data_IF_951977969882
#
_entry.id   IF_951977969882
#
_cell.length_a   1.000
_cell.length_b   1.000
_cell.length_c   1.000
_cell.angle_alpha   90.00
_cell.angle_beta   90.00
_cell.angle_gamma   90.00
#
_symmetry.space_group_name_H-M   'P 1'
#
loop_
_entity.id
_entity.type
_entity.pdbx_description
1 polymer ?
#
# COMPACT_ATOMS: atom_id res chain seq x y z
N UNK A 1 31.45 17.59 36.33
CA UNK A 1 30.44 17.46 35.99
C UNK A 1 30.11 16.09 35.35
N UNK A 2 28.87 15.49 35.77
CA UNK A 2 28.26 14.79 34.97
C UNK A 2 27.51 14.92 33.68
N UNK A 3 27.87 14.68 32.63
CA UNK A 3 27.27 15.07 31.49
C UNK A 3 25.69 14.12 31.49
N UNK A 4 24.49 14.09 31.43
CA UNK A 4 23.57 13.60 31.30
C UNK A 4 23.23 13.45 30.50
N UNK A 5 23.37 12.22 29.60
CA UNK A 5 22.81 12.26 28.37
C UNK A 5 21.12 11.79 28.63
N UNK A 6 20.05 13.05 27.88
CA UNK A 6 19.04 12.90 27.79
C UNK A 6 18.16 11.84 26.76
N UNK A 7 18.67 10.91 27.65
CA UNK A 7 17.52 9.51 26.50
C UNK A 7 16.40 10.14 26.17
N UNK A 8 16.37 10.31 24.91
CA UNK A 8 15.45 10.34 24.33
C UNK A 8 13.62 9.55 24.79
N UNK A 9 13.05 10.09 24.47
CA UNK A 9 11.77 9.95 25.49
C UNK A 9 11.31 7.99 25.40
N UNK A 10 11.15 7.37 25.73
CA UNK A 10 10.94 6.07 25.39
C UNK A 10 9.39 5.88 25.36
N UNK A 11 9.21 5.53 23.93
CA UNK A 11 7.66 5.68 23.41
C UNK A 11 7.24 4.47 23.55
N UNK A 12 6.25 4.10 24.34
CA UNK A 12 5.63 2.73 24.46
C UNK A 12 4.34 2.37 23.35
N UNK A 13 4.31 1.46 22.93
CA UNK A 13 3.51 0.86 21.79
C UNK A 13 2.54 -0.35 22.38
N UNK A 14 1.66 -0.21 22.10
CA UNK A 14 0.60 -1.07 22.62
C UNK A 14 -0.04 -2.30 21.36
N UNK A 15 0.29 -3.30 21.42
CA UNK A 15 -0.05 -4.13 20.44
C UNK A 15 -1.05 -4.80 21.08
N UNK A 16 -1.72 -5.45 19.73
CA UNK A 16 -2.96 -6.27 20.01
C UNK A 16 -2.72 -7.21 19.19
N UNK A 17 -3.05 -8.47 19.97
CA UNK A 17 -2.48 -9.82 19.09
C UNK A 17 -3.67 -10.48 19.59
N UNK A 18 -4.12 -11.60 18.55
CA UNK A 18 -5.11 -12.42 18.78
C UNK A 18 -4.56 -13.00 20.39
N UNK A 19 -5.57 -13.49 20.91
CA UNK A 19 -5.29 -13.93 22.42
C UNK A 19 -4.77 -15.63 21.88
N UNK A 20 -4.75 -16.43 21.22
CA UNK A 20 -4.35 -17.96 20.71
C UNK A 20 -2.94 -17.51 20.63
N UNK A 21 -2.37 -16.53 19.78
CA UNK A 21 -1.11 -16.20 19.13
C UNK A 21 -0.21 -15.64 20.25
N UNK A 22 -0.91 -14.99 21.21
CA UNK A 22 -0.13 -14.51 22.09
C UNK A 22 0.33 -15.58 22.90
N UNK A 23 -0.59 -16.16 23.57
CA UNK A 23 -0.63 -17.41 24.40
C UNK A 23 0.78 -18.31 24.06
N UNK A 24 0.43 -18.40 22.57
CA UNK A 24 1.87 -19.21 21.51
C UNK A 24 3.27 -18.55 22.16
N UNK A 25 3.00 -17.29 21.55
CA UNK A 25 4.53 -16.44 22.06
C UNK A 25 5.02 -16.42 23.43
N UNK A 26 3.98 -16.69 24.37
CA UNK A 26 4.31 -16.06 25.41
C UNK A 26 5.03 -17.44 26.12
N UNK A 27 4.41 -19.01 25.42
CA UNK A 27 5.14 -20.06 26.02
C UNK A 27 6.51 -20.34 25.16
N UNK A 28 6.51 -19.83 24.09
CA UNK A 28 8.22 -20.11 23.34
C UNK A 28 8.99 -19.23 24.15
N UNK A 29 8.79 -17.85 24.53
CA UNK A 29 9.49 -17.14 25.09
C UNK A 29 9.74 -17.09 26.23
N UNK A 30 9.01 -18.08 27.28
CA UNK A 30 9.36 -18.62 28.80
C UNK A 30 10.03 -19.30 28.67
N UNK A 31 10.12 -20.20 27.30
CA UNK A 31 11.14 -21.29 27.30
C UNK A 31 12.19 -21.21 26.81
N UNK A 32 12.37 -20.22 26.42
CA UNK A 32 13.50 -19.32 25.49
C UNK A 32 14.48 -18.20 26.66
N UNK A 33 13.86 -18.47 27.94
CA UNK A 33 14.44 -17.79 29.00
C UNK A 33 13.94 -15.69 28.01
N UNK A 34 12.99 -15.49 27.72
CA UNK A 34 13.25 -14.39 26.88
C UNK A 34 11.98 -13.59 27.78
N UNK A 35 12.67 -12.33 27.92
CA UNK A 35 11.14 -11.36 27.98
C UNK A 35 10.18 -10.73 27.45
N UNK A 36 9.02 -10.81 27.20
CA UNK A 36 8.36 -10.54 25.52
C UNK A 36 8.45 -9.26 25.30
N UNK A 37 8.48 -8.11 25.98
CA UNK A 37 9.63 -7.08 25.34
C UNK A 37 10.59 -6.90 24.52
N UNK A 38 11.73 -7.87 25.16
CA UNK A 38 13.44 -7.92 24.52
C UNK A 38 12.89 -8.81 23.01
N UNK A 39 12.23 -9.84 23.49
CA UNK A 39 11.92 -10.61 22.19
C UNK A 39 10.90 -9.92 20.95
N UNK A 40 9.96 -9.09 21.19
CA UNK A 40 9.50 -8.21 20.43
C UNK A 40 10.27 -7.08 19.66
N UNK A 41 11.35 -6.79 20.39
CA UNK A 41 12.13 -5.22 19.95
C UNK A 41 13.66 -6.34 19.20
N UNK A 42 13.70 -7.76 19.23
CA UNK A 42 14.27 -8.24 18.41
C UNK A 42 13.97 -8.77 17.25
N UNK A 43 12.65 -8.99 17.25
CA UNK A 43 11.96 -9.55 15.76
C UNK A 43 11.66 -7.82 15.00
N UNK A 44 11.46 -7.10 15.55
CA UNK A 44 11.21 -5.64 15.05
C UNK A 44 12.07 -5.34 14.60
N UNK A 45 13.47 -5.46 15.17
CA UNK A 45 15.07 -5.05 14.85
C UNK A 45 15.61 -5.54 13.61
N UNK A 46 14.85 -6.99 13.18
CA UNK A 46 15.28 -8.05 12.69
C UNK A 46 14.31 -8.00 11.30
N UNK A 47 13.50 -6.99 11.30
CA UNK A 47 12.27 -7.23 10.38
C UNK A 47 12.61 -5.54 9.71
N UNK A 48 13.29 -4.83 10.61
CA UNK A 48 13.32 -3.25 10.16
C UNK A 48 14.87 -3.90 9.05
N UNK A 49 15.76 -4.55 9.75
CA UNK A 49 17.11 -4.83 9.09
C UNK A 49 16.38 -5.85 7.87
N UNK A 50 16.16 -6.52 7.70
CA UNK A 50 15.56 -7.45 6.60
C UNK A 50 14.66 -6.11 5.47
N UNK A 51 13.87 -5.86 6.00
CA UNK A 51 13.11 -4.64 4.95
C UNK A 51 14.52 -3.46 4.23
N UNK A 52 15.31 -3.57 5.23
CA UNK A 52 15.97 -1.96 4.55
C UNK A 52 17.18 -2.63 3.65
N UNK A 53 17.89 -3.82 4.14
CA UNK A 53 18.57 -4.51 2.92
C UNK A 53 17.69 -5.51 2.11
N UNK A 54 16.45 -5.52 2.03
CA UNK A 54 15.84 -5.33 0.18
C UNK A 54 16.07 -5.07 -0.71
N UNK A 55 16.84 -6.09 -1.54
CA UNK A 55 17.15 -5.46 -2.97
C UNK A 55 15.88 -4.67 -3.62
N UNK A 56 16.21 -3.69 -4.15
CA UNK A 56 14.90 -3.08 -4.93
C UNK A 56 16.02 -2.35 -6.50
N UNK A 57 16.92 -3.10 -6.80
CA UNK A 57 17.52 -2.44 -7.80
C UNK A 57 16.42 -3.09 -9.32
N UNK A 58 16.68 -2.04 -10.37
CA UNK A 58 16.04 -2.61 -11.38
C UNK A 58 14.14 -2.29 -10.94
N UNK A 59 13.72 -1.95 -9.67
CA UNK A 59 12.56 -0.89 -9.35
C UNK A 59 12.15 -0.15 -9.96
N UNK A 60 11.14 0.20 -10.66
CA UNK A 60 10.85 1.36 -11.39
C UNK A 60 9.14 1.74 -11.12
N UNK A 61 8.67 3.07 -10.43
CA UNK A 61 7.06 3.44 -10.92
C UNK A 61 7.33 4.81 -11.98
N UNK A 62 6.84 4.26 -13.25
CA UNK A 62 6.17 5.79 -14.11
C UNK A 62 5.09 6.10 -13.65
N UNK A 63 4.85 7.17 -13.91
CA UNK A 63 3.65 7.66 -13.98
C UNK A 63 3.31 8.34 -14.91
N UNK A 64 1.93 8.77 -15.18
CA UNK A 64 0.81 9.32 -16.32
C UNK A 64 -0.15 10.17 -15.82
N UNK A 65 -0.44 11.43 -15.73
CA UNK A 65 -1.13 11.88 -15.10
C UNK A 65 -2.37 12.96 -16.63
N UNK A 66 -3.34 12.40 -16.70
CA UNK A 66 -4.17 13.03 -17.57
C UNK A 66 -5.22 13.68 -17.13
N UNK A 67 -5.01 15.24 -17.34
CA UNK A 67 -6.28 16.33 -16.55
C UNK A 67 -7.46 15.88 -17.07
N UNK A 68 -8.40 16.32 -16.12
CA UNK A 68 -9.82 16.05 -16.62
C UNK A 68 -10.08 16.79 -17.82
N UNK A 69 -10.65 16.26 -18.71
CA UNK A 69 -11.51 17.26 -19.91
C UNK A 69 -12.14 18.69 -19.26
N UNK A 70 -11.97 19.89 -19.84
CA UNK A 70 -12.50 20.93 -19.85
C UNK A 70 -14.25 20.42 -20.03
N UNK A 71 -14.81 20.02 -21.33
CA UNK A 71 -16.34 19.27 -21.55
C UNK A 71 -16.53 18.79 -20.08
N UNK A 72 -15.96 18.20 -19.47
CA UNK A 72 -16.29 17.00 -18.30
C UNK A 72 -16.85 18.01 -16.75
N UNK A 73 -18.42 18.48 -17.08
CA UNK A 73 -18.92 19.02 -15.92
C UNK A 73 -19.57 17.99 -14.73
N UNK A 74 -19.46 16.70 -14.57
CA UNK A 74 -20.24 15.52 -14.13
C UNK A 74 -19.45 15.55 -12.54
N UNK A 75 -18.34 16.07 -12.31
CA UNK A 75 -17.71 16.03 -11.40
C UNK A 75 -16.92 16.90 -11.06
N UNK A 76 -17.24 17.49 -10.37
CA UNK A 76 -15.84 19.04 -9.92
C UNK A 76 -14.87 18.74 -9.76
N UNK A 77 -15.11 18.31 -8.48
CA UNK A 77 -13.60 17.64 -7.84
C UNK A 77 -12.79 16.45 -8.44
N UNK A 78 -13.00 16.07 -9.70
CA UNK A 78 -12.61 15.37 -10.51
C UNK A 78 -11.45 16.54 -10.98
N UNK A 79 -9.89 16.18 -10.85
CA UNK A 79 -8.92 16.65 -10.98
C UNK A 79 -8.51 15.95 -12.40
N UNK A 80 -8.10 14.81 -12.65
CA UNK A 80 -7.87 13.75 -13.51
C UNK A 80 -7.82 11.97 -13.40
N UNK A 81 -7.28 11.53 -14.48
CA UNK A 81 -7.15 9.98 -14.43
C UNK A 81 -5.49 10.02 -14.75
N UNK A 82 -5.58 9.13 -14.00
CA UNK A 82 -3.47 8.58 -13.88
C UNK A 82 -3.78 6.74 -13.70
N UNK A 83 -2.17 6.94 -14.43
CA UNK A 83 -1.96 5.34 -14.53
C UNK A 83 -0.55 5.46 -14.33
N UNK A 84 -0.27 4.40 -13.39
CA UNK A 84 1.05 3.80 -13.11
C UNK A 84 1.77 2.48 -14.26
N UNK A 85 2.56 2.27 -14.20
CA UNK A 85 3.77 1.36 -14.83
C UNK A 85 4.46 0.81 -13.94
N UNK A 86 4.75 0.00 -13.22
CA UNK A 86 5.51 -0.55 -12.54
C UNK A 86 6.21 -2.22 -12.78
N UNK A 87 7.67 -1.18 -12.82
CA UNK A 87 8.71 -2.67 -13.35
C UNK A 87 9.10 -3.54 -12.25
N UNK A 88 9.36 -4.73 -11.90
CA UNK A 88 9.60 -5.00 -10.26
C UNK A 88 10.86 -5.22 -10.51
N UNK A 89 11.51 -4.95 -8.95
CA UNK A 89 12.77 -5.40 -8.77
C UNK A 89 13.86 -6.52 -8.88
N UNK A 90 14.62 -6.65 -9.37
CA UNK A 90 15.87 -7.88 -10.10
C UNK A 90 15.53 -8.76 -9.17
N UNK A 91 14.74 -10.25 -10.00
CA UNK A 91 14.49 -11.03 -9.08
C UNK A 91 13.57 -11.64 -8.92
N UNK A 92 12.43 -10.63 -8.97
CA UNK A 92 11.16 -10.51 -8.91
C UNK A 92 10.15 -10.94 -9.85
N UNK A 93 9.73 -12.12 -10.27
CA UNK A 93 8.86 -12.38 -11.65
C UNK A 93 7.57 -11.24 -11.72
N UNK A 94 7.03 -11.06 -13.18
CA UNK A 94 6.26 -10.05 -13.33
C UNK A 94 4.78 -11.08 -12.70
N UNK A 95 5.01 -11.67 -12.85
CA UNK A 95 3.67 -12.90 -12.39
C UNK A 95 3.66 -12.76 -10.28
N UNK A 96 4.90 -12.92 -9.83
CA UNK A 96 5.33 -12.17 -8.42
C UNK A 96 4.44 -11.26 -8.01
N UNK A 97 4.88 -10.19 -8.78
CA UNK A 97 4.23 -8.53 -8.62
C UNK A 97 2.49 -8.34 -9.11
N UNK A 98 2.07 -9.30 -10.17
CA UNK A 98 0.61 -9.45 -10.31
C UNK A 98 -0.46 -9.89 -8.92
N UNK A 99 0.31 -11.07 -8.41
CA UNK A 99 -0.27 -11.57 -7.25
C UNK A 99 -0.55 -10.54 -5.89
N UNK A 100 0.51 -9.44 -6.10
CA UNK A 100 0.36 -8.75 -4.54
C UNK A 100 -0.74 -7.82 -4.68
N UNK A 101 -1.30 -7.49 -3.69
CA UNK A 101 -2.35 -6.56 -3.14
C UNK A 101 -1.59 -5.05 -2.17
N UNK A 102 -1.56 -4.58 -3.59
CA UNK A 102 -1.34 -2.85 -2.62
C UNK A 102 -2.36 -2.30 -2.06
N UNK A 103 -1.88 -1.15 -1.52
CA UNK A 103 -3.12 -0.43 -0.63
C UNK A 103 -2.88 1.09 -1.14
N UNK A 104 -3.83 1.87 -1.42
CA UNK A 104 -4.13 3.03 -2.08
C UNK A 104 -3.51 4.25 -0.79
N UNK A 105 -2.94 4.93 -0.82
CA UNK A 105 -2.80 6.07 0.45
C UNK A 105 -4.42 6.54 0.67
N UNK A 106 -3.95 7.02 1.97
CA UNK A 106 -4.70 8.14 2.29
C UNK A 106 -4.25 9.79 2.45
N UNK A 107 -4.94 10.80 2.02
CA UNK A 107 -4.24 12.05 2.16
C UNK A 107 -5.09 12.62 3.38
N UNK A 108 -5.52 12.57 4.40
CA UNK A 108 -5.88 12.85 5.72
C UNK A 108 -5.39 14.28 6.19
N UNK A 109 -6.28 15.01 6.27
CA UNK A 109 -5.96 16.46 7.29
C UNK A 109 -5.64 15.89 8.81
N UNK A 110 -4.54 16.35 9.07
CA UNK A 110 -4.65 15.78 10.53
C UNK A 110 -5.19 17.49 11.66
N UNK A 111 -5.12 18.26 10.93
CA UNK A 111 -6.14 19.39 11.74
C UNK A 111 -7.61 19.25 11.56
N UNK A 112 -7.98 19.21 11.02
CA UNK A 112 -9.21 18.74 10.17
C UNK A 112 -10.23 17.51 9.90
N UNK A 113 -9.37 16.74 10.04
CA UNK A 113 -9.82 15.11 9.95
C UNK A 113 -10.36 14.88 8.63
N UNK A 114 -9.86 15.70 7.90
CA UNK A 114 -11.17 15.52 6.49
C UNK A 114 -9.77 15.07 5.28
N UNK A 115 -10.70 14.67 4.52
CA UNK A 115 -9.97 14.15 3.48
C UNK A 115 -9.70 15.14 2.26
N UNK A 116 -8.04 14.79 2.15
CA UNK A 116 -7.69 16.50 1.63
C UNK A 116 -7.78 16.01 -0.18
N UNK A 117 -7.15 15.18 -0.25
CA UNK A 117 -7.21 14.72 -1.73
C UNK A 117 -7.77 13.22 -1.81
N UNK A 118 -8.04 12.67 -3.12
CA UNK A 118 -8.43 11.04 -3.02
C UNK A 118 -8.15 10.66 -4.24
N UNK A 119 -7.51 9.23 -4.46
CA UNK A 119 -6.92 8.30 -5.34
C UNK A 119 -8.00 7.33 -4.56
N UNK A 120 -8.79 6.79 -6.25
CA UNK A 120 -9.74 6.02 -6.29
C UNK A 120 -9.66 5.03 -7.75
N UNK A 121 -9.20 3.78 -7.04
CA UNK A 121 -9.15 2.52 -7.94
C UNK A 121 -10.32 2.97 -9.03
N UNK A 122 -9.23 3.11 -10.72
CA UNK A 122 -10.78 2.12 -12.01
C UNK A 122 -11.14 0.61 -11.63
N UNK A 123 -12.25 0.75 -11.49
CA UNK A 123 -13.35 -1.10 -11.01
C UNK A 123 -12.36 -1.93 -11.39
N UNK A 124 -12.00 -2.19 -12.21
CA UNK A 124 -10.90 -3.35 -12.38
C UNK A 124 -9.75 -3.96 -11.47
N UNK A 125 -9.02 -2.99 -11.20
CA UNK A 125 -7.99 -3.05 -9.89
C UNK A 125 -8.32 -3.10 -8.52
N UNK A 126 -9.78 -3.03 -8.49
CA UNK A 126 -10.24 -3.20 -6.99
C UNK A 126 -10.07 -4.85 -6.73
N UNK A 127 -9.40 -5.06 -5.45
CA UNK A 127 -9.35 -6.19 -4.50
C UNK A 127 -10.20 -6.37 -3.31
N UNK A 128 -11.76 -6.20 -3.72
CA UNK A 128 -12.63 -6.85 -2.63
C UNK A 128 -12.55 -8.18 -2.21
N UNK A 129 -11.89 -7.88 -1.06
CA UNK A 129 -11.56 -9.10 -0.31
C UNK A 129 -12.97 -9.55 0.85
N UNK A 130 -13.83 -10.40 0.20
CA UNK A 130 -14.56 -10.94 0.75
C UNK A 130 -14.95 -11.40 2.33
N UNK A 131 -13.82 -11.16 3.09
CA UNK A 131 -13.24 -11.86 4.16
C UNK A 131 -12.63 -10.73 5.24
N UNK A 132 -12.03 -9.70 4.69
CA UNK A 132 -11.40 -8.36 5.17
C UNK A 132 -11.31 -7.38 4.91
N UNK A 133 -12.25 -6.51 5.73
CA UNK A 133 -12.01 -5.11 6.18
C UNK A 133 -10.75 -4.82 5.98
N UNK A 134 -9.94 -3.60 5.65
CA UNK A 134 -9.37 -2.75 6.13
C UNK A 134 -9.95 -1.34 6.55
N UNK A 135 -9.89 -1.63 8.39
CA UNK A 135 -10.15 -0.91 9.01
C UNK A 135 -9.50 0.61 8.14
N UNK A 136 -10.41 1.29 7.61
CA UNK A 136 -10.21 3.04 7.72
C UNK A 136 -10.45 3.61 9.35
N UNK A 137 -9.50 4.80 9.43
CA UNK A 137 -9.61 4.86 11.00
C UNK A 137 -11.05 5.88 11.14
N UNK A 138 -11.78 6.29 10.28
CA UNK A 138 -12.48 7.16 10.42
C UNK A 138 -14.30 5.92 9.72
N UNK A 139 -14.45 5.27 8.52
CA UNK A 139 -15.60 4.88 8.28
C UNK A 139 -15.12 3.31 7.60
N UNK A 140 -15.87 2.27 7.85
CA UNK A 140 -15.61 1.08 7.13
C UNK A 140 -15.90 1.05 5.31
N UNK A 141 -14.93 1.23 5.02
CA UNK A 141 -14.65 2.15 3.41
C UNK A 141 -14.05 0.78 2.69
N UNK A 142 -15.07 0.22 1.77
CA UNK A 142 -15.04 -0.98 0.53
C UNK A 142 -14.00 -0.18 -0.24
N UNK A 143 -12.69 -0.72 -0.22
CA UNK A 143 -11.59 -1.54 -1.62
C UNK A 143 -10.50 -0.11 -1.10
N UNK A 144 -10.11 0.34 -0.68
CA UNK A 144 -8.76 0.86 -0.56
C UNK A 144 -7.09 -0.18 -0.94
N UNK A 145 -7.36 -1.54 -1.19
CA UNK A 145 -6.97 -2.54 -1.99
C UNK A 145 -6.58 -2.67 -3.61
N UNK A 146 -5.82 -2.74 -3.75
CA UNK A 146 -5.50 -2.63 -5.59
C UNK A 146 -4.33 -3.79 -6.01
N UNK A 147 -4.64 -4.19 -7.10
CA UNK A 147 -3.65 -5.08 -7.83
C UNK A 147 -3.20 -4.44 -9.38
N UNK A 148 -1.64 -4.88 -9.91
CA UNK A 148 -1.27 -4.59 -10.99
C UNK A 148 -2.21 -5.30 -11.90
N UNK A 149 -2.69 -4.75 -13.02
CA UNK A 149 -2.40 -5.73 -14.44
C UNK A 149 -1.62 -5.42 -15.26
N UNK A 150 -0.68 -6.78 -15.79
CA UNK A 150 0.56 -6.33 -16.62
C UNK A 150 1.50 -5.12 -16.29
N UNK A 151 1.70 -5.41 -14.71
CA UNK A 151 2.70 -4.18 -14.43
C UNK A 151 2.03 -2.70 -14.29
N UNK A 152 0.37 -2.63 -14.87
CA UNK A 152 -0.19 -1.14 -14.28
C UNK A 152 -1.38 -0.90 -13.58
N UNK A 153 -1.18 0.03 -13.01
CA UNK A 153 -2.56 1.00 -12.50
C UNK A 153 -3.14 1.71 -13.02
N UNK A 154 -4.54 1.90 -12.86
CA UNK A 154 -5.19 3.03 -13.48
C UNK A 154 -6.17 3.34 -12.10
N UNK A 155 -6.51 4.55 -12.62
CA UNK A 155 -6.94 5.42 -11.43
C UNK A 155 -7.19 6.98 -11.77
N UNK A 156 -8.08 7.36 -10.62
CA UNK A 156 -8.80 8.95 -11.16
C UNK A 156 -8.51 9.28 -9.35
N UNK A 157 -8.25 10.81 -9.67
CA UNK A 157 -7.43 12.20 -8.65
C UNK A 157 -8.80 12.80 -8.62
N UNK A 158 -9.06 13.23 -7.29
CA UNK A 158 -9.92 14.15 -6.55
C UNK A 158 -9.58 15.00 -5.68
N UNK A 159 -9.60 16.42 -6.01
CA UNK A 159 -9.63 17.30 -4.79
C UNK A 159 -11.03 17.83 -4.24
N UNK A 160 -10.95 17.86 -3.08
CA UNK A 160 -11.80 18.31 -2.07
C UNK A 160 -11.51 19.32 -0.89
N UNK A 161 -9.93 19.54 -1.47
CA UNK A 161 -9.63 20.66 -0.70
C UNK A 161 -9.71 22.48 -1.28
N UNK A 162 -10.16 22.64 -2.85
CA UNK A 162 -9.92 23.57 -3.67
C UNK A 162 -8.80 24.23 -3.84
N UNK A 163 -7.59 23.19 -3.75
CA UNK A 163 -6.17 24.12 -3.64
C UNK A 163 -5.82 24.71 -5.49
N UNK A 164 -4.99 25.08 -4.96
CA UNK A 164 -4.93 26.10 -6.36
C UNK A 164 -4.06 25.43 -7.51
N UNK A 165 -2.81 24.66 -7.18
CA UNK A 165 -2.37 23.76 -7.99
C UNK A 165 -2.47 22.60 -7.75
N UNK A 166 -3.20 21.86 -9.59
CA UNK A 166 -2.92 20.69 -9.45
C UNK A 166 -1.56 19.66 -9.78
N UNK A 167 -0.63 20.43 -10.12
CA UNK A 167 0.50 20.09 -10.10
C UNK A 167 1.64 19.74 -9.00
N UNK A 168 1.19 20.50 -7.74
CA UNK A 168 1.39 19.88 -6.63
C UNK A 168 1.10 18.81 -5.75
N UNK A 169 -0.21 18.47 -6.20
CA UNK A 169 -1.26 17.75 -5.91
C UNK A 169 -0.76 16.52 -6.21
N UNK A 170 -0.23 16.20 -7.96
CA UNK A 170 -0.54 15.32 -8.36
C UNK A 170 0.80 14.68 -8.09
N UNK A 171 1.82 15.24 -7.69
CA UNK A 171 3.39 15.13 -7.65
C UNK A 171 3.19 14.15 -5.98
N UNK A 172 2.94 14.70 -4.95
CA UNK A 172 2.48 14.58 -4.07
C UNK A 172 1.51 13.28 -4.17
N UNK A 173 0.38 13.14 -4.62
CA UNK A 173 -0.07 11.50 -5.26
C UNK A 173 1.44 10.71 -5.61
N UNK A 174 1.81 11.01 -6.65
CA UNK A 174 2.75 9.73 -7.49
C UNK A 174 3.61 9.55 -6.32
N UNK A 175 4.59 10.29 -5.85
CA UNK A 175 5.29 9.90 -4.40
C UNK A 175 4.66 8.91 -3.59
N UNK A 176 3.55 8.99 -3.00
CA UNK A 176 2.96 8.58 -2.31
C UNK A 176 2.25 7.21 -2.46
N UNK A 177 2.23 6.90 -3.85
CA UNK A 177 2.05 5.83 -4.75
C UNK A 177 3.25 4.67 -4.44
N UNK A 178 3.98 5.55 -5.17
CA UNK A 178 5.22 4.77 -5.52
C UNK A 178 6.00 3.88 -4.15
N UNK A 179 5.95 5.16 -2.71
CA UNK A 179 6.50 4.69 -1.28
C UNK A 179 5.51 3.92 -1.24
N UNK A 180 4.32 3.80 -1.11
CA UNK A 180 3.06 2.42 -1.01
C UNK A 180 3.52 1.26 -1.64
N UNK A 181 3.92 1.24 -3.36
CA UNK A 181 4.27 0.06 -3.74
C UNK A 181 5.51 -0.21 -3.29
N UNK A 182 6.38 0.43 -3.61
CA UNK A 182 7.61 0.06 -3.22
C UNK A 182 8.08 -0.68 -1.36
N UNK A 183 6.78 -0.04 -0.47
CA UNK A 183 7.17 -0.41 0.78
C UNK A 183 6.52 -2.12 0.54
N UNK A 184 5.55 -2.39 -0.02
CA UNK A 184 4.73 -3.20 -0.20
C UNK A 184 5.37 -4.55 -0.79
N UNK A 185 6.25 -4.07 -2.01
CA UNK A 185 7.39 -4.92 -2.53
C UNK A 185 8.79 -5.62 -1.57
N UNK A 186 9.06 -4.49 -0.72
CA UNK A 186 10.09 -4.71 0.08
C UNK A 186 9.57 -5.51 1.28
N UNK A 187 8.18 -5.13 1.80
CA UNK A 187 7.74 -6.34 2.90
C UNK A 187 7.62 -7.73 1.93
N UNK A 188 7.58 -7.94 0.83
CA UNK A 188 7.48 -9.47 0.00
C UNK A 188 9.00 -9.90 0.31
N UNK A 189 9.88 -8.71 -0.25
CA UNK A 189 11.49 -9.31 -0.67
C UNK A 189 12.28 -9.84 1.18
N UNK A 190 11.22 -9.35 1.70
CA UNK A 190 11.71 -9.67 3.20
C UNK A 190 10.65 -10.96 4.08
N UNK A 191 10.04 -11.11 3.26
CA UNK A 191 9.00 -12.42 3.82
C UNK A 191 8.45 -11.83 4.53
N UNK A 192 7.95 -10.42 4.91
CA UNK A 192 6.82 -10.02 5.90
C UNK A 192 5.28 -9.78 5.24
N UNK A 193 5.40 -9.28 4.25
CA UNK A 193 4.27 -9.27 3.49
C UNK A 193 3.19 -10.54 4.48
N UNK A 194 1.67 -10.08 5.19
CA UNK A 194 0.61 -11.18 5.23
C UNK A 194 0.61 -12.09 3.72
N UNK A 195 0.20 -13.45 4.34
CA UNK A 195 -0.53 -14.22 3.01
C UNK A 195 -1.72 -13.70 2.63
N UNK A 196 -2.59 -12.54 3.25
CA UNK A 196 -4.02 -12.10 2.84
C UNK A 196 -3.48 -10.67 1.68
N UNK A 197 -2.18 -10.50 1.46
CA UNK A 197 -1.65 -9.51 0.48
C UNK A 197 -1.19 -10.09 -0.65
N UNK A 198 -1.78 -11.57 -0.93
CA UNK A 198 -0.95 -12.35 -1.99
C UNK A 198 -2.58 -12.87 -2.48
N UNK A 199 -2.61 -12.93 -3.87
CA UNK A 199 -3.82 -13.46 -4.74
C UNK A 199 -3.20 -15.18 -5.06
N UNK A 200 -4.02 -15.89 -4.96
CA UNK A 200 -3.55 -17.04 -5.59
C UNK A 200 -3.49 -16.65 -7.22
N UNK A 201 -2.48 -18.19 -8.29
CA UNK A 201 -2.88 -18.05 -9.65
C UNK A 201 -4.18 -18.21 -10.13
N UNK A 202 -5.14 -19.06 -9.88
CA UNK A 202 -6.84 -18.92 -10.43
C UNK A 202 -7.50 -17.63 -9.58
N UNK A 203 -7.47 -17.18 -8.36
CA UNK A 203 -8.13 -15.70 -8.10
C UNK A 203 -7.53 -14.63 -9.45
N UNK A 204 -5.96 -14.71 -9.86
CA UNK A 204 -5.81 -13.65 -10.58
C UNK A 204 -6.37 -14.23 -11.94
N UNK A 205 -6.31 -15.51 -12.53
CA UNK A 205 -6.84 -15.95 -14.00
C UNK A 205 -8.49 -15.60 -13.84
N UNK A 206 -9.30 -15.85 -12.90
CA UNK A 206 -10.52 -15.92 -12.70
C UNK A 206 -10.48 -13.89 -13.17
N UNK A 207 -10.32 -13.17 -12.32
CA UNK A 207 -9.88 -11.55 -12.35
C UNK A 207 -9.56 -11.17 -13.84
N UNK A 208 -8.87 -11.81 -14.60
CA UNK A 208 -8.34 -11.12 -15.91
C UNK A 208 -8.93 -11.73 -16.91
N UNK A 209 -10.08 -13.01 -16.57
CA UNK A 209 -10.59 -13.36 -17.37
C UNK A 209 -12.13 -12.57 -17.52
N UNK A 210 -12.30 -12.14 -16.52
CA UNK A 210 -13.63 -11.05 -16.07
C UNK A 210 -13.27 -9.28 -16.78
N UNK A 211 -12.27 -9.44 -17.02
CA UNK A 211 -11.70 -8.10 -17.76
C UNK A 211 -10.69 -7.81 -18.81
N UNK A 212 -11.16 -9.23 -19.91
CA UNK A 212 -10.34 -9.66 -21.17
C UNK A 212 -11.21 -8.02 -22.67
N UNK A 213 -12.63 -8.15 -22.06
CA UNK A 213 -13.20 -6.72 -22.45
C UNK A 213 -12.83 -5.41 -22.86
N UNK A 214 -12.59 -4.89 -21.17
CA UNK A 214 -11.66 -4.05 -21.21
C UNK A 214 -10.56 -3.43 -20.90
N UNK A 215 -9.07 -4.56 -21.00
CA UNK A 215 -8.00 -4.62 -21.22
C UNK A 215 -7.65 -4.34 -22.60
N UNK A 216 -8.30 -4.94 -23.47
CA UNK A 216 -8.01 -4.14 -24.90
C UNK A 216 -8.62 -3.20 -25.50
N UNK A 217 -9.40 -2.10 -24.99
CA UNK A 217 -9.79 -0.80 -25.18
C UNK A 217 -8.66 0.07 -24.57
N UNK A 218 -8.27 -0.21 -23.12
CA UNK A 218 -7.60 0.86 -22.54
C UNK A 218 -5.92 0.24 -22.74
N UNK A 219 -5.28 -0.82 -23.02
CA UNK A 219 -3.94 -1.35 -23.52
C UNK A 219 -3.65 -2.01 -24.81
N UNK A 220 -3.80 -0.80 -25.70
CA UNK A 220 -2.97 -1.37 -27.30
C UNK A 220 -2.02 -1.82 -26.88
N UNK A 221 -1.77 -2.80 -27.85
CA UNK A 221 -0.70 -4.09 -27.20
C UNK A 221 0.37 -3.11 -28.30
#
# INVERSE_FOLDING_TARGET
MKNKEEGSPLTTVSLRMDRHELTKFETIMDAAGLFNAEAIRHLVVRAISDYEKADMDGFHVAAEFKPKPASNTRFSELLGNFSLTVSPPDGMSAEQLHRLIFILPEFIDEENGGERYRVDNAHFHRVVENNKHVASKKRSRAVLSFRLIKGRWSGSLFDYSGAADAGEIVEAVVRKMEECIAATIRCELAGQLPASRHLTADEVAERDELLMPYLVADYPS
#
